data_IF_770004129636
#
_entry.id   IF_770004129636
#
_cell.length_a   1.000
_cell.length_b   1.000
_cell.length_c   1.000
_cell.angle_alpha   90.00
_cell.angle_beta   90.00
_cell.angle_gamma   90.00
#
_symmetry.space_group_name_H-M   'P 1'
#
loop_
_entity.id
_entity.type
_entity.pdbx_description
1 polymer ?
#
# COMPACT_ATOMS: atom_id res chain seq x y z
N UNK A 1 15.27 12.88 39.60
CA UNK A 1 16.67 12.93 39.15
C UNK A 1 16.44 13.52 37.45
N UNK A 2 16.07 12.80 36.56
CA UNK A 2 15.63 13.24 35.18
C UNK A 2 15.19 14.38 34.20
N UNK A 3 14.84 15.58 35.50
CA UNK A 3 14.01 16.70 35.07
C UNK A 3 15.11 17.67 34.87
N UNK A 4 16.37 18.22 35.73
CA UNK A 4 18.04 18.38 35.47
C UNK A 4 18.65 18.32 34.05
N UNK A 5 19.06 17.12 33.88
CA UNK A 5 19.76 16.73 32.81
C UNK A 5 19.24 17.38 31.16
N UNK A 6 18.17 17.55 30.96
CA UNK A 6 16.98 18.21 29.88
C UNK A 6 18.27 19.67 29.77
N UNK A 7 18.14 20.56 30.27
CA UNK A 7 18.71 22.13 30.34
C UNK A 7 20.07 21.91 30.66
N UNK A 8 20.82 21.33 31.21
CA UNK A 8 22.54 21.11 31.15
C UNK A 8 22.68 20.73 29.64
N UNK A 9 21.74 19.45 29.32
CA UNK A 9 22.42 19.01 28.07
C UNK A 9 22.27 20.33 26.92
N UNK A 10 21.28 21.00 26.82
CA UNK A 10 20.93 22.11 25.89
C UNK A 10 21.98 23.45 25.91
N UNK A 11 22.52 23.21 27.13
CA UNK A 11 23.69 24.50 27.04
C UNK A 11 24.71 24.13 26.57
N UNK A 12 25.46 22.77 26.98
CA UNK A 12 26.57 22.30 26.42
C UNK A 12 26.74 21.74 25.03
N UNK A 13 25.49 21.36 24.44
CA UNK A 13 25.71 21.19 22.64
C UNK A 13 25.25 23.08 22.26
N UNK A 14 25.01 24.05 22.24
CA UNK A 14 24.69 25.10 21.85
C UNK A 14 26.47 25.83 22.41
N UNK A 15 26.92 25.75 23.15
CA UNK A 15 28.09 26.23 23.74
C UNK A 15 29.34 24.99 22.94
N UNK A 16 29.02 23.98 22.25
CA UNK A 16 29.90 22.90 21.10
C UNK A 16 29.73 23.44 20.13
N UNK A 17 28.45 23.60 19.52
CA UNK A 17 28.36 24.16 18.25
C UNK A 17 29.01 25.29 17.88
N UNK A 18 28.73 26.51 18.71
CA UNK A 18 29.01 27.91 18.35
C UNK A 18 30.68 27.76 18.44
N UNK A 19 31.39 26.89 19.16
CA UNK A 19 32.90 26.41 18.87
C UNK A 19 32.71 26.33 17.56
N UNK A 20 32.28 25.30 17.46
CA UNK A 20 32.59 24.60 15.84
C UNK A 20 32.29 25.61 14.46
N UNK A 21 31.16 26.40 14.35
CA UNK A 21 31.07 27.67 13.92
C UNK A 21 32.18 28.58 13.80
N UNK A 22 32.53 29.28 14.83
CA UNK A 22 33.93 30.09 14.92
C UNK A 22 34.92 29.33 14.41
N UNK A 23 35.08 28.04 14.23
CA UNK A 23 36.37 27.53 13.88
C UNK A 23 35.87 27.51 11.83
N UNK A 24 34.52 27.24 11.81
CA UNK A 24 34.24 27.42 10.55
C UNK A 24 34.82 28.49 9.87
N UNK A 25 34.47 29.54 10.80
CA UNK A 25 34.51 30.88 10.04
C UNK A 25 36.25 31.41 9.87
N UNK A 26 36.91 30.81 10.76
CA UNK A 26 38.17 30.73 11.05
C UNK A 26 38.91 29.96 9.97
N UNK A 27 38.68 28.74 9.49
CA UNK A 27 39.08 28.08 8.81
C UNK A 27 38.67 28.35 7.05
N UNK A 28 37.71 29.16 7.00
CA UNK A 28 36.86 29.76 5.39
C UNK A 28 37.59 30.69 5.49
N UNK A 29 38.46 31.90 6.30
CA UNK A 29 38.91 33.28 6.32
C UNK A 29 40.19 32.66 5.80
N UNK A 30 40.80 32.07 6.89
CA UNK A 30 41.95 31.42 6.16
C UNK A 30 41.98 30.99 4.46
N UNK A 31 41.27 30.04 4.39
CA UNK A 31 41.08 29.40 2.98
C UNK A 31 41.37 30.89 1.91
N UNK A 32 40.23 31.38 2.31
CA UNK A 32 40.41 32.69 1.53
C UNK A 32 41.46 33.67 1.39
N UNK A 33 42.03 33.76 2.14
CA UNK A 33 43.51 34.23 2.23
C UNK A 33 44.49 33.85 1.35
N UNK A 34 44.56 32.35 1.60
CA UNK A 34 44.94 32.02 0.48
C UNK A 34 45.07 31.61 -0.71
N UNK A 35 43.35 31.93 -1.46
CA UNK A 35 42.93 32.05 -2.97
C UNK A 35 43.54 33.60 -3.34
N UNK A 36 43.70 34.62 -2.68
CA UNK A 36 44.04 35.76 -2.57
C UNK A 36 45.56 35.56 -2.82
N UNK A 37 46.52 34.75 -3.09
CA UNK A 37 47.48 34.78 -3.24
C UNK A 37 49.08 35.04 -2.38
N UNK A 38 47.87 35.86 -0.92
CA UNK A 38 48.58 36.11 0.15
C UNK A 38 49.58 34.86 0.76
N UNK A 39 49.14 33.62 0.55
CA UNK A 39 50.08 32.27 0.63
C UNK A 39 50.60 31.38 -0.72
N UNK A 40 51.63 31.05 -0.96
CA UNK A 40 51.79 30.36 -1.71
C UNK A 40 51.62 29.03 -1.54
N UNK A 41 50.29 28.84 -2.17
CA UNK A 41 50.17 27.37 -1.56
C UNK A 41 49.04 27.13 -3.24
N UNK A 42 49.43 25.66 -3.66
CA UNK A 42 48.96 25.19 -4.88
C UNK A 42 47.40 25.19 -4.98
N UNK A 43 46.76 25.66 -6.04
CA UNK A 43 44.97 25.96 -5.87
C UNK A 43 44.45 24.61 -6.29
N UNK A 44 45.05 23.50 -6.37
CA UNK A 44 45.00 21.77 -6.00
C UNK A 44 44.42 21.46 -4.61
N UNK A 45 45.37 21.90 -4.47
CA UNK A 45 45.37 21.35 -2.59
C UNK A 45 44.50 22.50 -1.63
N UNK A 46 44.21 24.51 -2.26
CA UNK A 46 42.76 25.00 -1.58
C UNK A 46 41.68 24.39 -2.00
N UNK A 47 41.57 24.23 -3.31
CA UNK A 47 40.24 23.18 -3.48
C UNK A 47 39.78 21.66 -2.95
N UNK A 48 40.90 21.02 -2.86
CA UNK A 48 40.62 20.15 -2.00
C UNK A 48 39.94 20.17 -0.51
N UNK A 49 41.12 21.17 0.31
CA UNK A 49 40.88 21.40 1.12
C UNK A 49 39.25 21.99 1.82
N UNK A 50 38.97 22.62 0.96
CA UNK A 50 37.62 23.01 0.69
C UNK A 50 36.41 23.12 0.64
N UNK A 51 36.65 21.73 0.05
CA UNK A 51 35.80 20.48 -0.26
C UNK A 51 35.59 19.94 0.70
N UNK A 52 36.60 19.51 1.23
CA UNK A 52 36.54 18.47 2.31
C UNK A 52 36.32 19.26 3.60
N UNK A 53 36.27 20.50 3.96
CA UNK A 53 35.86 21.66 5.10
C UNK A 53 34.20 21.68 5.00
N UNK A 54 33.76 21.76 3.88
CA UNK A 54 33.13 21.63 3.33
C UNK A 54 31.55 20.55 3.50
N UNK A 55 32.11 19.48 3.38
CA UNK A 55 31.42 18.20 2.95
C UNK A 55 31.83 17.97 4.83
N UNK A 56 32.71 18.30 5.90
CA UNK A 56 32.32 17.99 7.43
C UNK A 56 31.54 18.75 7.86
N UNK A 57 31.31 20.13 7.46
CA UNK A 57 30.34 20.82 7.82
C UNK A 57 28.96 20.70 7.36
N UNK A 58 28.77 20.49 5.85
CA UNK A 58 27.40 20.20 5.68
C UNK A 58 27.17 19.19 6.45
N UNK A 59 27.64 17.48 6.77
CA UNK A 59 27.53 16.72 7.62
C UNK A 59 27.15 16.94 9.19
N UNK A 60 27.70 18.11 9.27
CA UNK A 60 27.93 18.74 10.85
C UNK A 60 26.48 18.88 11.03
N UNK A 61 25.94 20.05 9.93
CA UNK A 61 24.76 20.44 10.10
C UNK A 61 23.78 19.38 9.95
N UNK A 62 23.56 18.74 8.99
CA UNK A 62 22.39 18.12 8.67
C UNK A 62 22.38 16.60 10.11
N UNK A 63 23.46 16.46 10.43
CA UNK A 63 23.63 16.14 11.94
C UNK A 63 22.63 16.83 12.97
N UNK A 64 23.04 18.17 13.07
CA UNK A 64 22.05 18.83 14.12
C UNK A 64 20.86 18.55 14.37
N UNK A 65 20.70 19.20 12.47
CA UNK A 65 18.85 19.39 12.08
C UNK A 65 18.59 18.69 12.18
N UNK A 66 19.10 17.22 12.02
CA UNK A 66 18.18 15.62 12.06
C UNK A 66 17.84 15.49 13.63
N UNK A 67 18.92 16.00 14.54
CA UNK A 67 18.79 15.51 15.85
C UNK A 67 17.69 16.26 16.68
N UNK A 68 17.89 17.88 16.19
CA UNK A 68 16.47 18.53 16.31
C UNK A 68 15.36 18.20 16.25
N UNK A 69 14.93 18.25 14.34
CA UNK A 69 13.82 17.63 14.08
C UNK A 69 13.56 16.55 13.86
N UNK A 70 13.66 15.27 13.73
CA UNK A 70 13.77 13.99 14.33
C UNK A 70 13.09 13.91 15.83
N UNK A 71 13.61 14.36 16.72
CA UNK A 71 12.36 14.68 18.11
C UNK A 71 11.35 15.51 18.20
N UNK A 72 11.25 16.65 17.41
CA UNK A 72 9.56 16.80 17.04
C UNK A 72 8.89 16.01 16.50
N UNK A 73 9.41 15.90 15.11
CA UNK A 73 8.82 14.82 14.48
C UNK A 73 7.82 13.37 14.58
N UNK A 74 8.62 12.96 15.32
CA UNK A 74 8.54 11.91 16.17
C UNK A 74 7.27 12.33 17.33
N UNK A 75 7.62 13.36 18.08
CA UNK A 75 6.47 13.42 19.21
C UNK A 75 5.34 14.02 18.66
N UNK A 76 5.37 14.82 17.71
CA UNK A 76 4.03 15.65 16.56
C UNK A 76 3.24 14.16 16.28
N UNK A 77 4.01 13.50 15.56
CA UNK A 77 3.54 12.08 15.22
C UNK A 77 2.72 11.03 15.90
N UNK A 78 3.17 10.96 17.19
CA UNK A 78 2.50 10.50 18.87
C UNK A 78 1.06 10.58 18.42
N UNK A 79 0.03 11.34 17.85
CA UNK A 79 -1.26 11.44 18.55
C UNK A 79 -1.82 10.88 17.29
N UNK A 80 -1.64 10.59 16.04
CA UNK A 80 -2.33 10.50 14.56
C UNK A 80 -1.70 8.64 13.98
N UNK A 81 -0.11 8.55 14.44
CA UNK A 81 0.19 7.09 13.61
C UNK A 81 1.00 6.29 14.75
N UNK A 82 0.69 4.86 14.69
CA UNK A 82 1.38 3.60 14.93
C UNK A 82 2.61 3.62 15.47
N UNK A 83 3.18 3.22 16.34
CA UNK A 83 4.64 3.58 16.74
C UNK A 83 5.35 2.81 15.62
N UNK A 84 4.87 1.77 14.92
CA UNK A 84 5.32 1.26 13.80
C UNK A 84 5.72 2.20 11.97
N UNK A 85 4.19 3.17 12.09
CA UNK A 85 4.45 3.82 11.12
C UNK A 85 5.31 5.29 11.37
N UNK A 86 5.24 5.80 12.76
CA UNK A 86 6.37 6.47 13.25
C UNK A 86 7.55 5.86 12.99
N UNK A 87 7.82 4.92 13.15
CA UNK A 87 9.57 4.78 13.07
C UNK A 87 9.90 4.96 11.63
N UNK A 88 8.86 4.20 10.71
CA UNK A 88 8.98 4.21 9.05
C UNK A 88 9.49 5.50 8.80
N UNK A 89 8.32 6.58 9.18
CA UNK A 89 7.82 7.79 8.39
C UNK A 89 9.74 8.72 9.04
N UNK A 90 9.83 8.37 10.21
CA UNK A 90 11.34 8.86 10.75
C UNK A 90 12.50 8.84 10.13
N UNK A 91 12.37 7.26 9.68
CA UNK A 91 13.72 6.77 9.19
C UNK A 91 13.94 7.16 7.70
N UNK A 92 12.37 7.45 6.96
CA UNK A 92 12.53 8.16 5.59
C UNK A 92 12.78 9.64 5.71
N UNK A 93 12.39 10.19 5.93
CA UNK A 93 12.51 11.37 6.81
C UNK A 93 14.00 11.85 7.25
N UNK A 94 14.90 10.94 8.03
CA UNK A 94 16.04 11.12 7.74
C UNK A 94 17.27 10.97 6.62
N UNK A 95 16.78 9.75 6.13
CA UNK A 95 17.44 9.02 4.55
C UNK A 95 17.37 10.29 3.09
N UNK A 96 15.91 10.85 3.48
CA UNK A 96 15.94 12.05 2.56
C UNK A 96 16.85 12.96 2.83
N UNK A 97 17.02 13.56 4.53
CA UNK A 97 17.77 14.88 4.37
C UNK A 97 19.11 14.59 4.25
N UNK A 98 20.00 12.98 4.30
CA UNK A 98 21.17 12.47 4.25
C UNK A 98 21.29 12.84 2.49
N UNK A 99 20.42 12.17 1.60
CA UNK A 99 20.82 12.03 0.26
C UNK A 99 20.09 13.32 -0.23
N UNK A 100 20.05 14.39 0.45
CA UNK A 100 20.01 15.86 -0.03
C UNK A 100 21.72 16.60 0.51
N UNK A 101 21.63 16.05 1.60
CA UNK A 101 23.51 16.53 1.87
C UNK A 101 24.31 16.14 1.30
N UNK A 102 24.45 14.89 0.60
CA UNK A 102 25.13 14.44 -0.63
C UNK A 102 25.07 15.16 -1.87
N UNK A 103 24.09 14.81 -2.70
CA UNK A 103 23.65 15.48 -3.67
C UNK A 103 24.23 16.66 -3.16
N UNK A 104 24.39 17.86 -2.39
CA UNK A 104 25.21 19.16 -2.09
C UNK A 104 26.60 18.83 -2.00
N UNK A 105 27.05 18.23 -1.73
CA UNK A 105 29.04 17.55 -1.72
C UNK A 105 29.02 17.29 -3.02
N UNK A 106 28.36 16.13 -4.00
CA UNK A 106 28.91 15.87 -5.87
C UNK A 106 28.78 17.82 -6.10
N UNK A 107 27.66 18.12 -5.86
CA UNK A 107 27.49 19.96 -6.62
C UNK A 107 29.00 20.46 -5.95
N UNK A 108 29.33 20.50 -4.75
CA UNK A 108 30.44 21.03 -4.52
C UNK A 108 31.71 21.06 -5.37
N UNK A 109 31.87 19.41 -5.68
CA UNK A 109 33.04 18.63 -6.13
C UNK A 109 33.30 18.79 -7.57
N UNK A 110 32.39 19.33 -8.21
CA UNK A 110 32.69 20.22 -9.40
C UNK A 110 32.04 19.26 -10.65
N UNK A 111 31.40 18.03 -10.04
CA UNK A 111 30.44 17.39 -11.23
C UNK A 111 30.04 18.44 -11.89
N UNK A 112 30.20 18.46 -13.30
CA UNK A 112 29.18 19.30 -14.44
C UNK A 112 27.60 18.82 -14.07
N UNK A 113 27.16 19.98 -14.39
CA UNK A 113 25.86 19.79 -14.56
C UNK A 113 25.24 18.36 -15.17
N UNK A 114 25.87 18.50 -16.88
CA UNK A 114 25.86 17.00 -17.06
C UNK A 114 26.06 16.04 -16.63
N UNK A 115 27.03 16.10 -16.28
CA UNK A 115 27.72 14.13 -15.26
C UNK A 115 26.13 14.16 -14.10
N UNK A 116 25.82 14.74 -13.55
CA UNK A 116 24.65 15.10 -12.28
C UNK A 116 23.63 14.87 -12.88
N UNK A 117 23.32 15.37 -13.76
CA UNK A 117 22.09 14.90 -14.65
C UNK A 117 22.08 13.50 -15.38
N UNK A 118 22.98 13.08 -15.85
CA UNK A 118 23.23 11.49 -15.85
C UNK A 118 22.55 10.60 -14.94
N UNK A 119 23.07 10.89 -13.53
CA UNK A 119 22.98 10.01 -12.26
C UNK A 119 22.07 10.17 -12.12
N UNK A 120 21.13 11.51 -12.28
CA UNK A 120 19.75 11.89 -11.51
C UNK A 120 18.46 10.73 -12.61
N UNK A 121 19.15 10.82 -14.01
CA UNK A 121 18.23 9.94 -15.16
C UNK A 121 18.16 8.19 -14.85
N UNK A 122 20.15 8.16 -14.33
CA UNK A 122 19.98 7.18 -14.38
C UNK A 122 19.12 6.04 -12.65
N UNK A 123 19.51 7.25 -11.54
CA UNK A 123 19.03 6.89 -9.78
C UNK A 123 16.96 6.55 -10.43
N UNK A 124 16.56 7.62 -11.53
CA UNK A 124 15.01 7.99 -11.71
C UNK A 124 14.63 6.77 -12.08
N UNK A 125 15.37 6.25 -13.45
CA UNK A 125 15.05 5.23 -13.60
C UNK A 125 14.94 4.14 -12.87
N UNK A 126 16.13 3.66 -11.92
CA UNK A 126 15.82 2.97 -10.58
C UNK A 126 14.64 2.69 -9.90
N UNK A 127 14.48 3.88 -9.27
CA UNK A 127 13.18 4.80 -8.78
C UNK A 127 12.17 4.06 -9.56
N UNK A 128 11.37 4.20 -10.56
CA UNK A 128 11.07 3.74 -11.92
C UNK A 128 10.46 2.64 -11.83
N UNK A 129 11.56 1.72 -11.79
CA UNK A 129 11.69 0.07 -11.67
C UNK A 129 11.31 -0.42 -10.04
N UNK A 130 11.59 0.62 -9.38
CA UNK A 130 11.12 -0.08 -8.15
C UNK A 130 9.49 0.57 -7.62
N UNK A 131 8.92 1.23 -8.28
CA UNK A 131 7.23 1.81 -8.06
C UNK A 131 6.88 1.04 -9.15
N UNK A 132 7.45 0.35 -9.83
CA UNK A 132 6.06 0.21 -10.87
C UNK A 132 5.38 -0.60 -10.84
N UNK A 133 5.29 -1.96 -10.17
CA UNK A 133 4.53 -2.41 -9.36
C UNK A 133 3.10 -1.82 -8.20
N UNK A 134 3.57 -1.24 -7.63
CA UNK A 134 2.69 -0.16 -7.14
C UNK A 134 1.82 0.29 -7.68
N UNK A 135 2.03 1.11 -9.49
CA UNK A 135 1.59 2.01 -9.86
C UNK A 135 0.79 1.07 -11.04
N UNK A 136 0.91 -0.07 -11.10
CA UNK A 136 0.38 -1.15 -11.76
C UNK A 136 -0.83 -1.60 -10.55
N UNK A 137 -0.83 -2.12 -9.66
CA UNK A 137 -1.99 -1.99 -8.75
C UNK A 137 -3.47 -1.01 -8.51
N UNK A 138 -2.29 0.14 -8.36
CA UNK A 138 -2.94 1.20 -8.38
C UNK A 138 -3.94 1.74 -9.72
N UNK A 139 -3.75 1.33 -10.90
CA UNK A 139 -4.04 1.49 -12.50
C UNK A 139 -5.01 0.23 -12.52
N UNK A 140 -4.82 -0.61 -12.15
CA UNK A 140 -5.50 -1.90 -12.03
C UNK A 140 -7.01 -1.45 -11.26
N UNK A 141 -6.86 -1.31 -9.89
CA UNK A 141 -7.96 -0.66 -9.14
C UNK A 141 -8.82 0.38 -9.61
N UNK A 142 -7.91 1.62 -10.31
CA UNK A 142 -8.81 2.67 -11.40
C UNK A 142 -9.84 1.75 -12.17
N UNK A 143 -8.72 1.11 -12.65
CA UNK A 143 -9.32 0.43 -14.29
C UNK A 143 -10.81 -0.57 -13.45
N UNK A 144 -10.62 -1.19 -12.56
CA UNK A 144 -12.12 -2.40 -11.91
C UNK A 144 -12.97 -1.41 -11.70
N UNK A 145 -12.86 -0.03 -10.88
CA UNK A 145 -13.80 0.73 -10.49
C UNK A 145 -14.34 1.59 -11.77
N UNK A 146 -13.71 1.79 -12.87
CA UNK A 146 -14.54 2.98 -14.17
C UNK A 146 -15.11 1.12 -14.82
N UNK A 147 -14.58 0.84 -14.76
CA UNK A 147 -15.13 -0.35 -16.00
C UNK A 147 -16.06 -1.74 -15.68
N UNK A 148 -16.02 -1.88 -14.30
CA UNK A 148 -16.21 -2.87 -13.21
C UNK A 148 -16.83 -3.62 -14.28
N UNK A 149 -16.08 -5.09 -13.97
CA UNK A 149 -16.00 -6.08 -14.70
C UNK A 149 -16.53 -7.14 -13.79
N UNK A 150 -16.75 -6.85 -12.67
CA UNK A 150 -17.59 -7.10 -11.60
C UNK A 150 -17.45 -6.16 -10.28
N UNK A 151 -18.52 -7.18 -9.75
CA UNK A 151 -18.92 -5.83 -8.47
C UNK A 151 -18.69 -6.65 -6.99
N UNK A 152 -18.97 -5.67 -6.19
CA UNK A 152 -18.89 -6.22 -4.48
C UNK A 152 -19.69 -6.96 -4.70
N UNK A 153 -19.87 -8.73 -4.04
CA UNK A 153 -21.32 -9.30 -4.06
C UNK A 153 -20.85 -10.52 -5.28
N UNK A 154 -20.22 -10.07 -6.34
CA UNK A 154 -20.07 -11.12 -7.33
C UNK A 154 -19.63 -12.37 -7.21
N UNK A 155 -19.83 -13.48 -7.56
CA UNK A 155 -19.18 -14.40 -7.28
C UNK A 155 -18.14 -14.45 -9.14
N UNK A 156 -16.88 -14.94 -8.21
CA UNK A 156 -15.60 -14.43 -9.12
C UNK A 156 -14.58 -15.82 -9.47
N UNK A 157 -14.20 -16.35 -10.57
CA UNK A 157 -13.39 -17.05 -10.72
C UNK A 157 -11.97 -16.68 -11.49
N UNK A 158 -10.79 -16.98 -10.82
CA UNK A 158 -9.35 -15.88 -10.94
C UNK A 158 -8.45 -16.85 -11.39
N UNK A 159 -7.58 -17.52 -11.85
CA UNK A 159 -6.43 -18.99 -12.05
C UNK A 159 -7.47 -19.62 -11.36
N UNK A 160 -7.46 -20.27 -10.41
CA UNK A 160 -7.57 -21.48 -9.81
C UNK A 160 -8.60 -21.29 -8.68
N UNK A 161 -8.45 -19.93 -7.97
CA UNK A 161 -9.03 -19.16 -7.12
C UNK A 161 -10.90 -18.94 -7.22
N UNK A 162 -11.29 -19.39 -6.32
CA UNK A 162 -13.10 -18.81 -6.78
C UNK A 162 -13.49 -18.47 -5.17
N UNK A 163 -13.81 -17.17 -5.09
CA UNK A 163 -14.78 -17.02 -4.43
C UNK A 163 -15.56 -15.53 -4.95
N UNK A 164 -16.35 -15.19 -3.65
CA UNK A 164 -17.62 -14.05 -3.50
C UNK A 164 -16.50 -12.68 -3.43
N UNK A 165 -16.43 -11.60 -3.90
CA UNK A 165 -15.93 -10.12 -4.31
C UNK A 165 -16.61 -9.64 -2.80
N UNK A 166 -15.71 -9.41 -1.78
CA UNK A 166 -16.48 -8.74 -0.47
C UNK A 166 -15.81 -7.29 -0.43
N UNK A 167 -14.55 -7.09 -0.74
CA UNK A 167 -13.96 -5.34 -0.70
C UNK A 167 -13.13 -5.47 -2.17
N UNK A 168 -13.36 -4.10 -2.57
CA UNK A 168 -12.28 -3.73 -3.91
C UNK A 168 -11.57 -2.86 -2.79
N UNK A 169 -10.15 -3.26 -2.31
CA UNK A 169 -8.81 -1.71 -1.87
C UNK A 169 -8.31 -1.62 -2.98
N UNK A 170 -7.12 -0.61 -2.55
CA UNK A 170 -6.56 0.48 -3.71
C UNK A 170 -5.28 -0.73 -3.88
N UNK A 171 -4.79 -1.71 -3.62
CA UNK A 171 -3.79 -2.74 -3.55
C UNK A 171 -4.02 -4.12 -3.90
N UNK A 172 -5.63 -4.67 -3.21
CA UNK A 172 -5.75 -6.24 -3.30
C UNK A 172 -7.06 -6.20 -3.11
N UNK A 173 -7.97 -6.85 -3.97
CA UNK A 173 -9.44 -7.38 -4.15
C UNK A 173 -8.98 -8.69 -2.83
N UNK A 174 -10.45 -8.05 -2.12
CA UNK A 174 -10.97 -9.36 -1.03
C UNK A 174 -11.69 -10.25 -1.76
N UNK A 175 -11.45 -11.67 -1.63
CA UNK A 175 -12.60 -12.42 -1.86
C UNK A 175 -12.65 -13.30 -0.87
N UNK A 176 -14.14 -14.00 -0.60
CA UNK A 176 -14.33 -14.90 0.91
C UNK A 176 -14.73 -16.50 -0.42
N UNK A 177 -14.33 -17.29 0.26
CA UNK A 177 -14.27 -18.55 -0.73
C UNK A 177 -15.75 -18.93 -0.41
N UNK A 178 -16.42 -19.69 -1.06
CA UNK A 178 -17.05 -20.39 -1.41
C UNK A 178 -17.42 -21.75 -0.48
N UNK A 179 -18.34 -21.93 0.24
CA UNK A 179 -18.54 -23.06 1.29
C UNK A 179 -17.47 -22.68 2.79
N UNK A 180 -16.70 -21.89 2.50
CA UNK A 180 -15.74 -21.51 4.08
C UNK A 180 -15.77 -20.19 4.03
N UNK A 181 -17.03 -19.32 5.29
CA UNK A 181 -16.85 -17.88 5.28
C UNK A 181 -15.65 -17.65 6.34
N UNK A 182 -14.85 -18.57 6.67
CA UNK A 182 -13.43 -18.04 7.23
C UNK A 182 -12.31 -17.55 6.60
N UNK A 183 -12.38 -18.40 5.71
CA UNK A 183 -11.23 -18.27 4.70
C UNK A 183 -11.27 -16.92 3.57
N UNK A 184 -10.37 -15.97 3.36
CA UNK A 184 -10.19 -14.62 2.61
C UNK A 184 -9.12 -14.79 1.93
N UNK A 185 -9.02 -15.01 0.43
CA UNK A 185 -8.26 -14.51 -0.56
C UNK A 185 -7.84 -13.20 -0.58
N UNK A 186 -6.46 -12.65 -0.38
CA UNK A 186 -6.40 -11.39 -0.76
C UNK A 186 -5.86 -11.53 -2.26
N UNK A 187 -6.01 -10.93 -3.52
CA UNK A 187 -5.54 -11.14 -4.81
C UNK A 187 -4.97 -9.53 -5.20
N UNK A 188 -3.84 -9.30 -5.49
CA UNK A 188 -3.12 -8.05 -6.07
C UNK A 188 -3.83 -7.71 -6.90
N UNK A 189 -4.38 -6.52 -7.05
CA UNK A 189 -4.98 -5.82 -8.25
C UNK A 189 -4.41 -5.98 -9.40
N UNK A 190 -2.89 -6.03 -9.72
CA UNK A 190 -2.64 -6.13 -11.03
C UNK A 190 -2.98 -7.13 -12.04
N UNK A 191 -2.96 -8.47 -11.10
CA UNK A 191 -3.35 -9.28 -11.63
C UNK A 191 -5.29 -10.06 -12.59
N UNK A 192 -5.59 -8.78 -12.09
CA UNK A 192 -7.08 -8.65 -12.12
C UNK A 192 -7.10 -7.90 -14.13
N UNK A 193 -5.84 -7.56 -14.49
CA UNK A 193 -5.68 -7.30 -15.31
C UNK A 193 -4.19 -7.95 -17.14
N UNK A 194 -3.78 -8.88 -15.69
CA UNK A 194 -3.07 -10.07 -16.62
C UNK A 194 -3.78 -11.18 -16.53
N UNK A 195 -4.34 -11.75 -16.12
CA UNK A 195 -5.18 -12.94 -16.17
C UNK A 195 -6.75 -12.71 -16.64
N UNK A 196 -7.01 -13.40 -17.32
CA UNK A 196 -8.66 -14.14 -17.20
C UNK A 196 -9.63 -14.47 -16.27
N UNK A 197 -10.62 -13.34 -15.98
CA UNK A 197 -11.23 -13.68 -15.08
C UNK A 197 -12.79 -13.66 -15.49
N UNK A 198 -13.81 -14.86 -15.04
CA UNK A 198 -14.99 -15.09 -15.28
C UNK A 198 -15.49 -14.78 -13.82
N UNK A 199 -16.92 -14.08 -14.42
CA UNK A 199 -17.84 -13.41 -13.76
C UNK A 199 -18.85 -14.32 -13.29
N UNK A 200 -19.37 -15.08 -12.76
CA UNK A 200 -20.40 -15.95 -12.58
C UNK A 200 -21.47 -14.98 -12.22
N UNK A 201 -21.70 -13.79 -11.81
CA UNK A 201 -22.80 -12.92 -11.75
C UNK A 201 -23.14 -12.82 -9.88
N UNK A 202 -23.98 -12.05 -9.53
CA UNK A 202 -24.11 -12.03 -7.78
C UNK A 202 -24.52 -13.32 -7.57
N UNK A 203 -24.12 -13.47 -6.37
CA UNK A 203 -24.92 -14.78 -5.31
C UNK A 203 -26.67 -14.96 -5.05
N UNK A 204 -27.00 -15.19 -6.05
CA UNK A 204 -28.35 -15.28 -5.80
C UNK A 204 -28.95 -16.02 -4.63
N UNK A 205 -29.45 -15.40 -3.55
CA UNK A 205 -29.76 -16.39 -2.03
C UNK A 205 -31.35 -16.16 -2.58
N UNK A 206 -31.32 -17.42 -3.33
CA UNK A 206 -32.55 -17.89 -3.83
C UNK A 206 -33.63 -18.64 -2.56
N UNK A 207 -33.87 -17.79 -1.64
CA UNK A 207 -35.01 -18.37 -0.33
C UNK A 207 -36.65 -17.86 -1.43
N UNK A 208 -36.39 -19.08 -2.02
CA UNK A 208 -37.90 -18.99 -2.49
C UNK A 208 -38.89 -19.62 -2.16
N UNK A 209 -39.69 -18.83 -1.14
CA UNK A 209 -40.59 -19.20 -0.34
C UNK A 209 -42.08 -19.28 -1.42
N UNK A 210 -42.15 -20.51 -1.91
CA UNK A 210 -43.38 -21.32 -2.53
C UNK A 210 -44.50 -21.78 -1.33
N UNK A 211 -45.36 -20.59 -1.61
CA UNK A 211 -46.49 -21.23 -0.81
C UNK A 211 -47.35 -21.53 -1.38
N UNK A 212 -47.86 -23.48 -1.11
CA UNK A 212 -48.46 -24.19 -1.49
C UNK A 212 -49.81 -24.16 -0.72
N UNK A 213 -50.92 -23.87 -1.69
CA UNK A 213 -51.79 -23.91 -1.13
C UNK A 213 -52.90 -24.97 -1.37
N UNK A 214 -52.30 -25.80 -1.61
CA UNK A 214 -53.17 -27.57 -1.76
C UNK A 214 -52.14 -28.75 -1.96
N UNK A 215 -52.24 -29.21 -0.57
CA UNK A 215 -51.71 -30.82 -0.93
C UNK A 215 -52.67 -32.07 -0.67
N UNK A 216 -53.56 -32.24 -1.81
CA UNK A 216 -54.23 -33.63 -1.53
C UNK A 216 -54.33 -34.22 -3.04
N UNK A 217 -53.54 -35.14 -3.13
CA UNK A 217 -53.19 -36.19 -4.28
C UNK A 217 -51.79 -36.16 -4.96
N UNK A 218 -51.26 -36.44 -4.28
CA UNK A 218 -49.44 -36.36 -5.44
C UNK A 218 -49.01 -37.60 -4.72
N UNK A 219 -48.72 -38.95 -5.58
CA UNK A 219 -47.74 -39.91 -5.48
C UNK A 219 -46.84 -40.02 -5.46
N UNK A 220 -45.61 -39.47 -4.40
CA UNK A 220 -44.41 -38.90 -4.49
C UNK A 220 -43.50 -40.06 -5.02
N UNK A 221 -43.35 -40.29 -6.25
CA UNK A 221 -42.67 -41.46 -6.92
C UNK A 221 -41.39 -41.14 -7.81
N UNK A 222 -41.34 -39.98 -8.17
CA UNK A 222 -40.14 -39.25 -9.05
C UNK A 222 -39.42 -38.41 -8.78
N UNK A 223 -39.61 -38.00 -7.38
CA UNK A 223 -38.12 -36.67 -6.74
C UNK A 223 -37.82 -37.52 -5.71
N UNK A 224 -36.24 -38.05 -6.41
CA UNK A 224 -35.08 -38.21 -5.57
C UNK A 224 -34.46 -37.48 -4.77
N UNK A 225 -35.10 -36.73 -4.12
CA UNK A 225 -34.12 -35.61 -2.89
C UNK A 225 -33.61 -36.46 -1.60
N UNK A 226 -32.29 -36.39 -1.61
CA UNK A 226 -31.76 -37.49 -0.82
C UNK A 226 -32.27 -36.73 0.48
N UNK A 227 -32.66 -37.48 1.56
CA UNK A 227 -33.10 -37.45 2.75
C UNK A 227 -32.21 -36.56 4.06
N UNK A 228 -32.49 -35.43 4.60
CA UNK A 228 -32.24 -35.20 5.82
C UNK A 228 -33.47 -34.20 6.24
N UNK A 229 -34.24 -34.94 7.03
CA UNK A 229 -35.03 -34.45 8.31
C UNK A 229 -34.26 -33.59 9.04
N UNK A 230 -34.46 -32.21 9.19
CA UNK A 230 -34.31 -31.20 10.29
C UNK A 230 -35.63 -31.00 10.88
N UNK A 231 -36.02 -31.52 12.05
CA UNK A 231 -36.85 -30.83 13.02
C UNK A 231 -38.15 -30.26 12.94
N UNK A 232 -39.12 -30.46 13.26
CA UNK A 232 -39.72 -29.26 13.52
C UNK A 232 -41.02 -28.33 12.91
N UNK A 233 -42.06 -28.04 12.82
CA UNK A 233 -42.90 -27.49 12.08
C UNK A 233 -42.83 -27.70 10.18
N UNK A 234 -44.14 -27.87 10.12
CA UNK A 234 -45.32 -27.97 8.57
C UNK A 234 -44.58 -27.10 7.87
N UNK A 235 -43.04 -27.12 6.99
CA UNK A 235 -42.77 -26.95 5.99
C UNK A 235 -41.70 -27.23 5.44
N UNK A 236 -41.82 -27.88 4.28
CA UNK A 236 -40.88 -28.24 3.08
C UNK A 236 -40.33 -27.62 2.60
N UNK A 237 -39.30 -27.18 3.18
CA UNK A 237 -38.24 -26.55 2.22
C UNK A 237 -37.52 -27.40 1.09
N UNK A 238 -37.89 -26.99 0.17
CA UNK A 238 -36.75 -27.43 -0.94
C UNK A 238 -35.65 -27.00 -1.02
N UNK A 239 -34.71 -27.51 -0.78
CA UNK A 239 -33.60 -27.03 -1.13
C UNK A 239 -32.49 -27.20 -2.38
N UNK A 240 -33.44 -26.65 -3.16
CA UNK A 240 -32.75 -26.73 -5.18
C UNK A 240 -30.87 -26.54 -4.69
N UNK A 241 -29.97 -27.10 -4.73
CA UNK A 241 -28.74 -26.52 -4.31
C UNK A 241 -28.50 -27.34 -5.77
N UNK A 242 -28.43 -26.96 -7.09
CA UNK A 242 -27.82 -27.03 -8.35
C UNK A 242 -28.29 -25.74 -9.20
N UNK A 243 -26.75 -25.38 -9.75
CA UNK A 243 -26.60 -24.40 -10.55
C UNK A 243 -27.90 -24.12 -11.76
N UNK A 244 -28.56 -23.55 -11.81
CA UNK A 244 -29.51 -23.15 -13.16
C UNK A 244 -28.94 -22.17 -14.15
N UNK A 245 -28.25 -23.05 -14.56
CA UNK A 245 -27.54 -23.00 -16.37
C UNK A 245 -28.86 -22.33 -17.26
N UNK A 246 -29.84 -22.59 -16.92
CA UNK A 246 -31.05 -22.45 -17.97
C UNK A 246 -32.94 -21.52 -16.97
N UNK A 247 -32.17 -20.62 -17.90
CA UNK A 247 -34.16 -19.96 -17.42
C UNK A 247 -34.71 -20.78 -17.85
N UNK A 248 -34.95 -20.88 -19.10
CA UNK A 248 -35.75 -22.37 -20.01
C UNK A 248 -36.38 -23.32 -18.82
N UNK A 249 -35.53 -23.39 -17.84
CA UNK A 249 -35.99 -24.99 -16.94
C UNK A 249 -36.71 -23.88 -15.79
N UNK A 250 -37.09 -22.95 -15.56
CA UNK A 250 -37.96 -21.95 -14.78
C UNK A 250 -39.54 -21.64 -15.38
N UNK A 251 -39.44 -21.57 -16.62
CA UNK A 251 -40.81 -21.64 -17.36
C UNK A 251 -41.47 -22.98 -17.26
N UNK A 252 -40.63 -24.09 -17.33
CA UNK A 252 -40.84 -25.62 -17.74
C UNK A 252 -41.21 -26.06 -15.87
N UNK A 253 -40.67 -25.72 -15.20
CA UNK A 253 -41.32 -25.69 -13.25
C UNK A 253 -42.21 -25.40 -13.12
N UNK A 254 -42.38 -24.10 -13.75
CA UNK A 254 -43.51 -22.95 -13.53
C UNK A 254 -45.15 -24.17 -13.99
N UNK A 255 -44.70 -24.47 -15.58
CA UNK A 255 -45.82 -25.24 -16.12
C UNK A 255 -46.13 -26.34 -15.30
N UNK A 256 -45.03 -27.33 -14.77
CA UNK A 256 -45.51 -28.19 -14.22
C UNK A 256 -46.07 -28.54 -12.71
N UNK A 257 -45.92 -26.92 -12.51
CA UNK A 257 -46.40 -26.58 -11.18
C UNK A 257 -48.47 -26.20 -11.28
N UNK A 258 -47.91 -25.43 -11.99
CA UNK A 258 -49.36 -24.83 -12.97
C UNK A 258 -50.29 -26.09 -13.27
N UNK A 259 -49.50 -26.92 -13.94
CA UNK A 259 -50.55 -28.21 -14.66
C UNK A 259 -51.02 -29.31 -13.46
N UNK A 260 -49.99 -29.36 -12.29
CA UNK A 260 -50.39 -29.58 -10.99
C UNK A 260 -51.20 -28.76 -9.64
N UNK A 261 -51.49 -28.16 -10.27
CA UNK A 261 -52.67 -26.95 -9.50
C UNK A 261 -51.74 -26.69 -7.88
N UNK A 262 -50.49 -26.92 -7.76
CA UNK A 262 -49.79 -26.44 -6.69
C UNK A 262 -49.68 -25.22 -6.63
N UNK A 263 -49.70 -24.31 -7.34
CA UNK A 263 -49.60 -22.47 -7.03
C UNK A 263 -50.83 -22.52 -8.05
#
# INVERSE_FOLDING_TARGET
MAKDVIPKLKSVIHKRIFKLVILFIFIQSFLYLGKNDYILVPDNILNLIDILVFSIITMLIVTIILRFTVSKMFNALEKETDMEQRIFITKMYTITIYLLAFALILWKIGVTANNIAIFLGLAATGIAFAIRDVLMAFFAWYIILQKRPFRINDIIKIGDEIGQVSRIGTFFVTLNVEGDKKTIIKVPNKTFLEKNIINQGKKISDKIKIQVKKFKDIQIEDVIVSKELMDDKKYMMFNFQRNFEDFTKKEEIIKILEKNKII
#
